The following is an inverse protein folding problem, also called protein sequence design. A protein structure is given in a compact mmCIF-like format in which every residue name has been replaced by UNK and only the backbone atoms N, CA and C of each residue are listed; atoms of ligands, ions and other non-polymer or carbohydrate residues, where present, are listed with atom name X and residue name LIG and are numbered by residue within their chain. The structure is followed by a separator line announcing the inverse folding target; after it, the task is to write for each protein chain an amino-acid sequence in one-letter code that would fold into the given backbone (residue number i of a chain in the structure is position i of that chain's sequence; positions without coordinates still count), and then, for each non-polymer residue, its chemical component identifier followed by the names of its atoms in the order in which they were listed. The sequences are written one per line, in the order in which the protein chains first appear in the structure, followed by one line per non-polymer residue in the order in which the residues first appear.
data_IF_248456082054
#
_entry.id   IF_248456082054
#
_cell.length_a   1.000
_cell.length_b   1.000
_cell.length_c   1.000
_cell.angle_alpha   90.00
_cell.angle_beta   90.00
_cell.angle_gamma   90.00
#
_symmetry.space_group_name_H-M   'P 1'
#
loop_
_entity.id
_entity.type
_entity.pdbx_description
1 polymer ?
#
# COMPACT_ATOMS: atom_id res chain seq x y z
N UNK A 1 6.17 1.31 0.92
CA UNK A 1 5.19 1.62 1.85
C UNK A 1 5.69 1.38 3.07
N UNK A 2 5.06 1.76 3.96
CA UNK A 2 5.71 1.62 6.06
C UNK A 2 4.18 1.28 6.40
N UNK A 3 4.19 0.21 7.29
CA UNK A 3 3.12 -0.35 8.34
C UNK A 3 3.53 -0.20 9.67
N UNK A 4 2.86 0.27 10.32
CA UNK A 4 2.86 0.23 11.58
C UNK A 4 2.23 -0.83 12.48
N UNK A 5 2.87 -1.65 13.10
CA UNK A 5 2.49 -2.82 13.75
C UNK A 5 2.95 -2.96 14.74
N UNK A 6 2.37 -3.65 15.98
CA UNK A 6 3.05 -4.44 16.84
C UNK A 6 4.04 -5.77 17.23
N UNK A 7 3.81 -6.40 16.50
CA UNK A 7 5.00 -7.15 16.06
C UNK A 7 5.74 -7.48 14.43
N UNK A 8 6.94 -6.74 14.52
CA UNK A 8 7.23 -6.72 12.94
C UNK A 8 7.51 -8.30 12.66
N UNK A 9 8.42 -8.82 12.89
CA UNK A 9 8.80 -10.49 12.88
C UNK A 9 7.79 -11.20 11.77
N UNK A 10 6.51 -11.16 12.70
CA UNK A 10 5.38 -12.84 11.74
C UNK A 10 4.89 -11.59 10.80
N UNK A 11 4.62 -10.57 11.12
CA UNK A 11 4.42 -9.65 9.59
C UNK A 11 5.45 -9.78 8.20
N UNK A 12 6.43 -9.31 8.70
CA UNK A 12 7.79 -9.41 7.43
C UNK A 12 7.78 -10.74 6.90
N UNK A 13 8.06 -11.72 8.11
CA UNK A 13 7.96 -12.93 7.49
C UNK A 13 6.89 -13.66 6.71
N UNK A 14 5.05 -13.38 7.18
CA UNK A 14 4.37 -13.36 5.99
C UNK A 14 4.32 -12.90 4.89
N UNK A 15 4.95 -11.42 4.73
CA UNK A 15 4.76 -11.31 3.54
C UNK A 15 5.39 -11.15 2.95
N UNK A 16 7.33 -11.65 3.37
CA UNK A 16 8.00 -12.17 2.78
C UNK A 16 7.67 -13.41 1.99
N UNK A 17 6.94 -14.68 2.74
CA UNK A 17 6.85 -16.10 2.41
C UNK A 17 5.74 -15.94 1.12
N UNK A 18 4.66 -14.92 1.28
CA UNK A 18 3.60 -15.06 0.62
C UNK A 18 3.78 -14.19 -0.75
N UNK A 19 5.08 -13.41 -1.31
CA UNK A 19 5.37 -12.75 -2.06
C UNK A 19 6.56 -13.37 -2.76
N UNK A 20 7.32 -14.46 -1.73
CA UNK A 20 8.72 -14.71 -2.78
C UNK A 20 9.83 -14.30 -2.42
N UNK A 21 9.71 -13.18 -1.48
CA UNK A 21 10.87 -12.08 -1.30
C UNK A 21 11.77 -11.67 0.08
N UNK A 22 13.00 -10.99 -0.15
CA UNK A 22 13.57 -11.38 0.26
C UNK A 22 13.46 -10.17 1.91
N UNK A 23 14.19 -10.42 2.89
CA UNK A 23 13.92 -9.73 4.07
C UNK A 23 14.83 -8.89 4.39
N UNK A 24 14.98 -7.85 4.57
CA UNK A 24 16.11 -6.74 5.26
C UNK A 24 15.81 -6.11 6.52
N UNK A 25 16.37 -6.63 7.56
CA UNK A 25 16.41 -6.04 8.68
C UNK A 25 17.06 -4.63 8.95
N UNK A 26 16.19 -3.63 9.53
CA UNK A 26 16.15 -1.98 9.29
C UNK A 26 16.93 -1.92 10.95
N UNK A 27 17.19 -0.59 11.03
CA UNK A 27 16.89 -0.08 13.01
C UNK A 27 15.73 -0.18 13.68
N UNK A 28 14.77 0.27 12.88
CA UNK A 28 13.73 0.38 13.10
C UNK A 28 12.48 -0.92 12.99
N UNK A 29 12.85 -1.90 12.34
CA UNK A 29 11.79 -2.97 11.57
C UNK A 29 12.48 -3.85 10.78
N UNK A 30 11.44 -3.68 9.56
CA UNK A 30 12.21 -5.04 8.44
C UNK A 30 11.58 -4.58 7.43
N UNK A 31 12.40 -4.98 5.91
CA UNK A 31 11.66 -4.35 4.64
C UNK A 31 11.25 -5.49 3.86
N UNK A 32 10.52 -5.76 3.53
CA UNK A 32 10.60 -6.66 2.53
C UNK A 32 10.81 -6.05 1.09
N UNK A 33 11.85 -6.92 0.56
CA UNK A 33 12.30 -5.90 -0.84
C UNK A 33 11.30 -6.04 -1.94
N UNK A 34 11.01 -4.68 -2.63
CA UNK A 34 10.45 -4.51 -3.72
C UNK A 34 11.21 -4.19 -5.34
N UNK A 35 11.52 -4.27 -5.94
CA UNK A 35 12.12 -3.93 -7.59
C UNK A 35 11.43 -2.87 -7.98
N UNK A 36 11.85 -2.53 -9.39
CA UNK A 36 11.67 -1.58 -9.96
C UNK A 36 9.83 -1.70 -10.24
N UNK A 37 9.40 -2.55 -10.61
CA UNK A 37 7.71 -2.70 -10.65
C UNK A 37 7.22 -3.13 -9.62
N UNK A 38 7.19 -3.46 -8.51
CA UNK A 38 7.10 -4.19 -7.53
C UNK A 38 7.20 -3.07 -6.23
N UNK A 39 6.06 -2.96 -5.66
CA UNK A 39 6.41 -1.89 -3.96
C UNK A 39 6.99 -2.73 -3.09
N UNK A 40 7.84 -2.44 -2.27
CA UNK A 40 8.73 -2.67 -1.29
C UNK A 40 8.12 -2.36 0.34
N UNK A 41 7.76 -3.29 0.93
CA UNK A 41 6.87 -2.90 2.02
C UNK A 41 7.95 -3.13 3.28
N UNK A 42 7.64 -2.06 3.92
CA UNK A 42 8.47 -1.63 5.44
C UNK A 42 7.38 -1.56 6.51
N UNK A 43 7.94 -2.79 7.28
CA UNK A 43 7.02 -2.98 8.61
C UNK A 43 7.98 -2.43 9.80
N UNK A 44 7.50 -1.59 11.15
CA UNK A 44 8.12 -0.44 11.77
C UNK A 44 7.18 -0.68 13.05
N UNK A 45 7.86 -1.09 13.84
CA UNK A 45 6.96 -0.78 15.49
C UNK A 45 6.49 -0.05 15.88
N UNK A 46 5.08 0.21 16.23
CA UNK A 46 4.36 1.28 16.49
C UNK A 46 4.41 1.99 17.63
N UNK A 47 5.19 2.45 18.54
CA UNK A 47 5.40 2.84 19.81
C UNK A 47 3.87 3.29 20.68
N UNK A 48 2.94 2.64 19.76
CA UNK A 48 1.34 3.90 20.74
C UNK A 48 0.40 2.59 20.25
N UNK A 49 0.82 1.30 20.56
CA UNK A 49 0.24 0.20 20.32
C UNK A 49 -1.38 0.30 19.88
N UNK A 50 -1.37 0.30 18.49
CA UNK A 50 -2.50 0.86 17.90
C UNK A 50 -3.57 2.09 17.60
N UNK A 51 -3.81 2.47 16.46
CA UNK A 51 -4.76 2.91 16.37
C UNK A 51 -4.56 4.41 14.86
N UNK A 52 -4.86 3.90 13.61
CA UNK A 52 -5.50 4.67 12.96
C UNK A 52 -6.14 3.77 12.21
N UNK A 53 -7.39 4.36 11.62
CA UNK A 53 -7.80 3.87 10.07
C UNK A 53 -7.16 3.16 9.31
N UNK A 54 -7.63 1.69 8.91
CA UNK A 54 -6.80 1.69 7.39
C UNK A 54 -7.42 1.78 6.71
N UNK A 55 -7.04 2.60 5.60
CA UNK A 55 -7.03 3.34 4.52
C UNK A 55 -6.59 2.98 3.33
N UNK A 56 -5.58 1.57 2.98
CA UNK A 56 -4.99 1.29 2.42
C UNK A 56 -5.75 -0.21 2.77
N UNK A 57 -5.50 -1.23 1.32
CA UNK A 57 -5.20 -2.39 1.78
C UNK A 57 -4.32 -2.91 0.29
N UNK A 58 -3.95 -4.33 0.48
CA UNK A 58 -2.75 -4.82 -0.71
C UNK A 58 -3.82 -6.06 -1.85
N UNK A 59 -4.04 -5.25 -3.26
CA UNK A 59 -4.30 -6.88 -4.07
C UNK A 59 -3.08 -7.84 -4.47
N UNK A 60 -3.87 -9.10 -4.34
CA UNK A 60 -2.41 -9.95 -5.04
C UNK A 60 -3.50 -10.38 -6.04
N UNK A 61 -3.03 -11.33 -7.04
CA UNK A 61 -2.93 -11.25 -7.95
C UNK A 61 -2.92 -12.77 -8.21
N UNK A 62 -4.26 -13.75 -9.19
CA UNK A 62 -3.97 -14.50 -9.45
C UNK A 62 -3.97 -15.44 -10.77
N UNK A 63 -3.30 -16.29 -11.45
CA UNK A 63 -2.94 -17.09 -13.12
C UNK A 63 -4.16 -17.77 -12.93
N UNK A 64 -4.75 -18.44 -12.27
CA UNK A 64 -5.49 -19.50 -12.03
C UNK A 64 -6.67 -19.45 -10.60
N UNK A 65 -7.32 -20.33 -10.80
CA UNK A 65 -8.20 -20.06 -9.67
C UNK A 65 -7.40 -21.32 -8.50
N UNK A 66 -6.76 -22.69 -8.86
CA UNK A 66 -5.36 -23.09 -8.45
C UNK A 66 -4.54 -22.14 -7.48
N UNK A 67 -4.38 -21.08 -8.57
CA UNK A 67 -3.03 -20.26 -8.18
C UNK A 67 -3.79 -19.52 -6.82
N UNK A 68 -4.78 -18.80 -6.72
CA UNK A 68 -5.48 -18.22 -5.90
C UNK A 68 -5.65 -19.25 -4.86
N UNK A 69 -6.27 -20.52 -4.93
CA UNK A 69 -6.18 -21.12 -3.70
C UNK A 69 -5.10 -21.66 -3.16
N UNK A 70 -3.56 -21.54 -3.73
CA UNK A 70 -2.57 -21.45 -3.11
C UNK A 70 -2.29 -20.89 -2.46
N UNK A 71 -2.13 -19.06 -3.18
CA UNK A 71 -1.91 -18.45 -2.26
C UNK A 71 -2.60 -17.86 -1.13
N UNK A 72 -4.16 -18.62 -0.94
CA UNK A 72 -4.93 -18.54 0.29
C UNK A 72 -4.48 -19.22 1.32
N UNK A 73 -4.04 -20.56 0.91
CA UNK A 73 -3.95 -21.68 1.86
C UNK A 73 -2.24 -21.56 2.12
N UNK A 74 -1.25 -20.68 1.63
CA UNK A 74 -0.03 -20.13 2.18
C UNK A 74 -0.35 -19.27 3.16
N UNK A 75 -0.89 -18.12 2.49
CA UNK A 75 -1.49 -16.73 3.53
C UNK A 75 -1.93 -17.89 5.22
N UNK A 76 -2.90 -18.20 5.35
CA UNK A 76 -3.42 -19.20 5.77
C UNK A 76 -2.19 -20.14 7.12
N UNK A 77 -1.44 -20.82 6.28
CA UNK A 77 0.04 -21.60 7.24
C UNK A 77 0.88 -19.90 7.34
N UNK A 78 0.92 -19.14 6.93
CA UNK A 78 2.00 -18.11 7.18
C UNK A 78 1.19 -17.15 8.78
N UNK A 79 0.15 -17.50 9.19
CA UNK A 79 -0.40 -17.01 10.25
C UNK A 79 -1.56 -15.74 9.37
N UNK A 80 -1.37 -15.65 8.38
CA UNK A 80 -3.07 -14.96 8.17
C UNK A 80 -4.52 -15.81 8.63
N UNK A 81 -5.77 -14.90 8.12
CA UNK A 81 -6.63 -15.51 9.04
C UNK A 81 -7.59 -14.66 7.53
N UNK A 82 -8.97 -15.82 7.57
CA UNK A 82 -10.10 -14.64 6.68
C UNK A 82 -10.52 -13.24 7.50
N UNK A 83 -11.17 -12.64 6.84
CA UNK A 83 -11.40 -11.45 7.30
C UNK A 83 -12.79 -11.09 6.71
N UNK A 84 -13.92 -11.15 7.41
CA UNK A 84 -15.31 -10.56 7.02
C UNK A 84 -14.96 -9.40 7.06
N UNK A 85 -15.61 -8.45 5.63
CA UNK A 85 -15.87 -7.18 5.18
C UNK A 85 -17.43 -6.71 4.68
N UNK A 86 -17.87 -8.09 5.04
CA UNK A 86 -19.43 -7.58 4.60
C UNK A 86 -19.38 -8.22 3.14
N UNK A 87 -18.00 -8.77 2.33
CA UNK A 87 -18.13 -9.22 1.55
C UNK A 87 -19.38 -10.26 0.74
N UNK A 88 -20.21 -10.05 -0.52
CA UNK A 88 -20.85 -10.76 -1.27
C UNK A 88 -20.84 -12.54 -1.18
N UNK A 89 -21.70 -13.29 -0.61
CA UNK A 89 -21.43 -15.00 -1.54
C UNK A 89 -20.66 -15.27 -2.27
N UNK A 90 -21.09 -14.53 -3.67
CA UNK A 90 -20.63 -14.17 -5.08
C UNK A 90 -19.71 -13.83 -5.64
N UNK A 91 -19.02 -12.98 -4.61
CA UNK A 91 -17.91 -12.29 -4.76
C UNK A 91 -16.32 -13.60 -5.21
N UNK A 92 -15.91 -13.49 -6.32
CA UNK A 92 -14.91 -14.08 -6.53
C UNK A 92 -13.56 -13.90 -6.28
N UNK A 93 -12.81 -12.97 -5.08
CA UNK A 93 -11.92 -12.51 -4.85
C UNK A 93 -11.74 -13.34 -2.78
N UNK A 94 -11.11 -13.50 -2.46
CA UNK A 94 -10.84 -13.68 -1.01
C UNK A 94 -10.20 -12.64 -0.19
N UNK A 95 -10.55 -11.87 1.11
CA UNK A 95 -10.45 -11.16 1.72
C UNK A 95 -9.45 -11.74 2.87
N UNK A 96 -8.47 -11.31 3.27
CA UNK A 96 -8.05 -11.75 4.89
C UNK A 96 -7.26 -10.98 5.47
N UNK A 97 -6.62 -11.05 6.29
CA UNK A 97 -5.87 -10.40 7.11
C UNK A 97 -4.30 -11.08 7.42
N UNK A 98 -3.38 -10.14 7.20
CA UNK A 98 -2.34 -11.05 7.75
C UNK A 98 -2.08 -10.83 9.00
N UNK A 99 -0.92 -11.33 9.40
CA UNK A 99 -0.93 -11.79 11.50
C UNK A 99 -0.93 -10.37 12.31
N UNK A 100 -0.56 -8.77 11.47
CA UNK A 100 -0.65 -7.51 12.13
C UNK A 100 -1.97 -7.06 11.90
N UNK A 101 -3.05 -7.72 11.20
CA UNK A 101 -4.36 -7.80 10.96
C UNK A 101 -4.53 -6.63 10.01
N UNK A 102 -3.96 -6.13 9.34
CA UNK A 102 -4.09 -5.32 8.06
C UNK A 102 -4.71 -5.90 6.77
N UNK A 103 -5.52 -5.86 6.36
CA UNK A 103 -6.28 -6.20 5.16
C UNK A 103 -5.97 -6.65 3.93
N UNK A 104 -5.79 -7.96 3.20
CA UNK A 104 -5.36 -8.13 1.72
C UNK A 104 -6.45 -8.85 1.32
N UNK A 105 -6.87 -8.44 -0.07
CA UNK A 105 -7.68 -9.40 -1.03
C UNK A 105 -6.54 -10.15 -1.92
N UNK A 106 -7.13 -10.98 -2.10
CA UNK A 106 -6.49 -12.46 -3.33
C UNK A 106 -7.51 -12.10 -4.47
N UNK A 107 -6.71 -11.60 -5.10
CA UNK A 107 -7.91 -11.09 -6.72
C UNK A 107 -8.40 -12.71 -7.25
N UNK A 108 -9.30 -13.12 -7.97
CA UNK A 108 -9.87 -13.81 -8.99
C UNK A 108 -9.05 -13.66 -10.42
N UNK A 109 -8.65 -14.81 -10.87
CA UNK A 109 -8.26 -14.91 -12.03
C UNK A 109 -8.52 -14.38 -13.28
N UNK A 110 -7.96 -13.72 -14.75
CA UNK A 110 -8.47 -12.99 -15.04
C UNK A 110 -9.43 -11.65 -15.16
N UNK A 111 -8.72 -10.66 -13.75
CA UNK A 111 -8.64 -9.54 -13.83
C UNK A 111 -8.23 -8.34 -14.81
N UNK A 112 -9.14 -7.82 -15.53
CA UNK A 112 -8.26 -7.13 -16.76
C UNK A 112 -7.74 -6.25 -16.02
N UNK A 113 -7.86 -5.34 -14.97
CA UNK A 113 -7.41 -4.39 -14.15
C UNK A 113 -5.83 -4.53 -13.77
N UNK A 114 -5.72 -5.96 -12.82
CA UNK A 114 -4.59 -6.21 -12.86
C UNK A 114 -4.10 -6.95 -13.41
N UNK A 115 -4.01 -6.97 -14.99
CA UNK A 115 -3.37 -8.02 -15.85
C UNK A 115 -1.79 -7.44 -16.14
N UNK A 116 -0.87 -8.17 -15.95
CA UNK A 116 0.33 -7.80 -16.08
C UNK A 116 1.35 -6.94 -15.00
N UNK A 117 0.44 -6.92 -13.84
CA UNK A 117 1.06 -5.84 -12.45
C UNK A 117 2.03 -6.66 -11.78
N UNK A 118 1.96 -8.06 -11.91
CA UNK A 118 2.83 -8.98 -11.18
C UNK A 118 2.33 -9.52 -9.62
N UNK A 119 3.07 -10.24 -8.78
CA UNK A 119 2.09 -10.76 -7.77
C UNK A 119 1.21 -9.70 -6.87
N UNK A 120 2.26 -8.37 -6.08
CA UNK A 120 1.42 -7.59 -5.53
C UNK A 120 0.63 -6.70 -7.04
N UNK A 121 -0.93 -7.11 -6.99
CA UNK A 121 -1.45 -6.41 -8.14
C UNK A 121 -1.19 -4.80 -8.01
N UNK A 122 -1.98 -4.60 -7.11
CA UNK A 122 -2.57 -3.51 -6.73
C UNK A 122 -2.41 -3.04 -4.72
N UNK A 123 -2.12 -1.62 -4.67
CA UNK A 123 -2.04 -1.14 -3.60
C UNK A 123 -3.64 0.11 -3.84
N UNK A 124 -4.57 -0.24 -2.98
CA UNK A 124 -5.84 -0.08 -2.85
C UNK A 124 -5.95 1.05 -1.81
N UNK A 125 -6.39 1.97 -2.16
CA UNK A 125 -6.50 3.51 -1.05
C UNK A 125 -8.25 3.66 -1.13
N UNK A 126 -8.23 4.58 0.10
CA UNK A 126 -9.52 5.61 0.53
C UNK A 126 -9.08 6.58 0.23
N UNK A 127 -9.23 7.51 -0.88
CA UNK A 127 -9.18 8.81 -1.50
C UNK A 127 -10.25 9.30 -2.34
N UNK A 128 -9.69 10.60 -2.64
CA UNK A 128 -10.76 11.33 -3.35
C UNK A 128 -9.82 11.24 -4.76
N UNK A 129 -10.93 11.57 -6.08
CA UNK A 129 -10.34 11.94 -7.40
C UNK A 129 -8.80 12.53 -6.75
N UNK A 130 -9.13 14.11 -6.53
CA UNK A 130 -8.25 14.63 -6.06
C UNK A 130 -6.88 14.38 -5.99
N UNK A 131 -6.79 13.51 -5.20
CA UNK A 131 -5.72 12.84 -4.37
C UNK A 131 -5.00 11.50 -5.34
N UNK A 132 -5.44 11.20 -5.67
CA UNK A 132 -5.09 10.22 -7.37
C UNK A 132 -4.13 11.21 -8.05
N UNK A 133 -4.94 12.37 -8.82
CA UNK A 133 -4.48 13.53 -9.09
C UNK A 133 -2.72 14.02 -8.90
N UNK A 134 -3.08 14.73 -7.56
CA UNK A 134 -2.12 14.83 -6.76
C UNK A 134 -0.67 12.95 -6.85
N UNK A 135 -1.13 12.51 -6.47
CA UNK A 135 -0.24 11.37 -6.64
C UNK A 135 0.56 10.90 -8.28
N UNK A 136 -0.42 11.00 -9.23
CA UNK A 136 0.17 11.19 -10.56
C UNK A 136 1.22 12.11 -10.55
N UNK A 137 0.76 13.42 -10.82
CA UNK A 137 2.03 14.31 -10.81
C UNK A 137 2.85 14.45 -9.68
N UNK A 138 2.58 13.96 -8.16
CA UNK A 138 3.52 13.58 -7.49
C UNK A 138 5.15 12.32 -7.73
N UNK A 139 4.51 11.76 -8.22
CA UNK A 139 5.36 10.44 -9.06
C UNK A 139 5.88 10.61 -10.15
N UNK A 140 5.22 11.43 -11.14
CA UNK A 140 5.41 11.24 -12.83
C UNK A 140 4.81 10.12 -13.26
N UNK A 141 3.79 9.76 -12.43
CA UNK A 141 3.48 8.49 -13.05
C UNK A 141 2.19 8.47 -14.44
N UNK A 142 1.46 8.08 -15.38
CA UNK A 142 0.66 7.98 -15.63
C UNK A 142 -0.69 7.74 -15.06
N UNK A 143 -2.35 8.24 -15.15
CA UNK A 143 -3.32 7.39 -14.98
C UNK A 143 -3.59 6.27 -15.63
N UNK A 144 -3.51 5.38 -15.25
CA UNK A 144 -4.12 4.13 -16.11
C UNK A 144 -5.76 4.22 -15.96
N UNK A 145 -6.50 4.75 -14.74
CA UNK A 145 -7.82 4.47 -14.74
C UNK A 145 -8.08 6.03 -14.22
N UNK A 146 -9.63 6.70 -14.66
CA UNK A 146 -9.78 7.60 -14.39
C UNK A 146 -11.52 7.90 -15.01
N UNK A 147 -12.19 7.11 -14.21
CA UNK A 147 -13.43 7.02 -13.97
C UNK A 147 -14.70 6.69 -12.82
N UNK A 148 -15.85 7.15 -12.59
CA UNK A 148 -16.55 7.40 -11.86
C UNK A 148 -16.28 8.04 -10.53
N UNK A 149 -15.08 9.17 -10.13
CA UNK A 149 -14.36 9.76 -9.38
C UNK A 149 -13.12 8.74 -8.49
N UNK A 150 -13.06 6.97 -9.56
CA UNK A 150 -11.65 6.57 -9.41
C UNK A 150 -10.59 6.47 -9.51
N UNK A 151 -9.56 6.72 -9.54
CA UNK A 151 -8.38 6.63 -10.65
C UNK A 151 -7.20 5.41 -9.58
N UNK A 152 -6.70 5.58 -10.84
CA UNK A 152 -5.52 4.51 -10.31
C UNK A 152 -4.22 5.43 -11.29
N UNK A 153 -3.41 4.90 -10.65
CA UNK A 153 -1.32 5.19 -11.52
C UNK A 153 -0.46 3.57 -11.46
N UNK A 154 0.19 3.85 -12.24
CA UNK A 154 1.14 2.78 -12.45
C UNK A 154 2.60 3.51 -13.20
N UNK A 155 3.46 3.05 -12.50
CA UNK A 155 4.96 3.40 -13.16
C UNK A 155 4.87 2.99 -14.99
N UNK A 156 5.41 3.83 -15.50
CA UNK A 156 6.09 3.86 -16.38
C UNK A 156 6.35 2.30 -17.21
N UNK A 157 6.93 1.70 -16.14
CA UNK A 157 7.76 0.72 -16.18
C UNK A 157 6.98 -0.39 -16.08
N UNK A 158 5.61 -0.37 -15.77
CA UNK A 158 4.30 -1.33 -15.31
C UNK A 158 4.53 -1.92 -14.19
N UNK A 159 3.76 -3.07 -13.57
CA UNK A 159 3.77 -3.83 -11.66
C UNK A 159 2.56 -3.20 -11.42
N UNK A 160 2.95 -3.11 -10.09
CA UNK A 160 2.11 -2.72 -8.72
C UNK A 160 0.89 -1.24 -9.27
N UNK A 161 0.07 -1.48 -9.03
CA UNK A 161 -1.07 -0.33 -9.09
C UNK A 161 -0.82 0.79 -8.11
N UNK A 162 -1.47 1.95 -7.86
CA UNK A 162 -2.21 2.51 -6.98
C UNK A 162 -3.18 3.11 -7.21
N UNK A 163 -4.25 2.88 -6.74
CA UNK A 163 -5.65 3.55 -6.90
C UNK A 163 -5.85 4.20 -5.81
N UNK A 164 -7.32 5.16 -6.22
CA UNK A 164 -8.25 5.49 -5.15
C UNK A 164 -9.80 5.43 -5.29
N UNK A 165 -10.34 5.02 -4.61
CA UNK A 165 -11.88 4.48 -4.72
C UNK A 165 -12.74 5.55 -4.80
N UNK A 166 -12.70 6.58 -4.82
CA UNK A 166 -13.46 8.02 -4.96
C UNK A 166 -14.04 7.78 -3.82
N UNK A 167 -15.52 8.37 -4.04
CA UNK A 167 -16.41 8.94 -2.81
C UNK A 167 -17.17 7.38 -2.88
N UNK A 168 -17.90 7.21 -1.57
CA UNK A 168 -17.72 7.81 -0.28
C UNK A 168 -16.47 7.73 0.21
N UNK A 169 -15.83 8.73 0.75
CA UNK A 169 -14.17 8.66 1.18
C UNK A 169 -14.33 8.63 2.92
N UNK A 170 -14.63 7.88 3.96
CA UNK A 170 -14.43 8.02 5.40
C UNK A 170 -13.78 9.10 5.62
N UNK A 171 -13.85 9.96 6.70
CA UNK A 171 -13.36 10.54 7.47
C UNK A 171 -12.33 10.67 8.33
N UNK A 172 -10.96 11.25 8.06
CA UNK A 172 -9.57 10.92 8.78
C UNK A 172 -9.55 11.09 9.96
N UNK A 173 -9.76 9.98 10.73
CA UNK A 173 -9.31 10.10 12.27
C UNK A 173 -7.85 9.53 12.58
N UNK A 174 -7.24 10.48 13.30
CA UNK A 174 -5.64 10.27 13.30
C UNK A 174 -4.97 10.02 12.64
N UNK A 175 -3.64 9.17 13.23
CA UNK A 175 -2.25 8.97 12.38
C UNK A 175 -3.01 7.49 11.49
N UNK A 176 -2.83 7.69 10.59
CA UNK A 176 -2.64 6.30 9.24
C UNK A 176 -1.58 5.17 9.51
N UNK A 177 -1.96 4.41 10.08
CA UNK A 177 -1.31 2.78 10.22
C UNK A 177 -0.64 2.47 9.35
N UNK A 178 -0.60 2.74 7.62
CA UNK A 178 -0.34 2.41 6.62
C UNK A 178 0.25 3.73 6.03
N UNK A 179 0.98 4.16 5.31
CA UNK A 179 1.62 5.16 4.64
C UNK A 179 2.49 4.84 3.26
N UNK A 180 3.05 5.74 2.27
CA UNK A 180 3.46 6.00 1.08
C UNK A 180 4.88 6.53 1.89
N UNK A 181 5.95 6.01 1.44
CA UNK A 181 7.23 6.26 1.64
C UNK A 181 8.05 6.34 -0.17
N UNK A 182 8.53 8.25 0.23
CA UNK A 182 9.12 8.19 -1.33
C UNK A 182 10.74 8.23 -1.32
N UNK A 183 11.63 8.00 -2.10
CA UNK A 183 12.76 7.47 -1.87
C UNK A 183 13.44 9.28 -2.52
N UNK A 184 14.49 9.62 -2.17
CA UNK A 184 14.73 11.13 -3.54
C UNK A 184 16.28 11.53 -2.66
N UNK A 185 16.99 11.86 -3.99
CA UNK A 185 18.35 12.50 -3.97
C UNK A 185 18.67 13.18 -2.41
N UNK A 186 17.14 14.30 -2.54
CA UNK A 186 17.39 15.59 -1.96
C UNK A 186 15.86 15.50 -1.35
N UNK A 187 15.36 15.50 -0.12
CA UNK A 187 14.20 15.62 0.10
C UNK A 187 13.60 16.61 0.71
N UNK A 188 14.55 17.88 0.93
CA UNK A 188 14.03 19.34 0.61
C UNK A 188 13.74 19.81 -0.68
N UNK A 189 14.25 19.70 -1.50
CA UNK A 189 14.07 20.31 -2.86
C UNK A 189 12.96 19.77 -3.61
N UNK A 190 12.97 18.00 -2.75
CA UNK A 190 11.66 16.97 -3.31
C UNK A 190 10.22 17.63 -2.24
N UNK A 191 10.09 17.92 -1.11
CA UNK A 191 9.63 18.78 -0.47
C UNK A 191 8.66 19.91 -0.37
N UNK A 192 9.60 20.75 -1.46
CA UNK A 192 9.17 22.17 -1.70
C UNK A 192 8.49 21.87 -3.15
N UNK A 193 8.67 20.94 -3.83
CA UNK A 193 8.22 20.45 -5.44
C UNK A 193 6.67 19.94 -4.95
N UNK A 194 6.61 19.05 -3.99
CA UNK A 194 5.10 18.06 -3.33
C UNK A 194 4.62 19.24 -2.79
N UNK A 195 4.61 20.26 -1.85
CA UNK A 195 4.00 21.83 -1.34
C UNK A 195 3.46 22.31 -2.24
N UNK A 196 4.18 22.59 -3.37
CA UNK A 196 3.71 23.24 -4.68
C UNK A 196 2.13 22.42 -5.24
N UNK A 197 2.24 21.24 -5.53
CA UNK A 197 1.45 20.57 -5.84
C UNK A 197 0.34 20.32 -5.05
N UNK A 198 0.47 20.58 -3.60
CA UNK A 198 -0.61 20.51 -2.90
C UNK A 198 -0.23 20.09 -1.33
N UNK A 199 0.38 19.47 -1.23
CA UNK A 199 0.90 18.55 0.18
C UNK A 199 0.98 19.85 1.08
N UNK A 200 0.99 19.26 2.36
CA UNK A 200 1.34 19.93 3.56
C UNK A 200 2.50 19.53 4.52
N UNK A 201 3.38 20.42 5.00
CA UNK A 201 4.55 19.81 6.08
C UNK A 201 3.53 19.61 7.18
N UNK A 202 3.66 18.36 7.89
CA UNK A 202 3.57 17.78 9.02
C UNK A 202 4.88 18.09 9.76
N UNK A 203 5.95 17.36 9.59
CA UNK A 203 7.21 17.54 10.50
C UNK A 203 8.40 17.23 9.64
N UNK A 204 9.57 18.18 9.89
CA UNK A 204 10.87 17.55 10.02
C UNK A 204 11.13 16.58 10.62
N UNK A 205 11.93 15.14 10.10
CA UNK A 205 12.53 14.22 10.28
C UNK A 205 14.05 14.41 10.49
N UNK A 206 14.87 13.40 11.39
CA UNK A 206 16.05 12.99 11.41
C UNK A 206 16.83 12.93 10.33
N UNK A 207 16.09 12.09 9.12
CA UNK A 207 16.11 11.38 8.00
C UNK A 207 15.34 12.07 6.68
N UNK A 208 15.03 12.98 6.51
CA UNK A 208 13.57 13.34 6.05
C UNK A 208 12.57 14.27 6.33
N UNK A 209 11.63 14.05 5.78
CA UNK A 209 9.90 15.21 5.69
C UNK A 209 9.30 14.37 5.88
N UNK A 210 7.97 14.90 6.83
CA UNK A 210 6.83 14.27 6.57
C UNK A 210 5.80 14.56 5.81
N UNK A 211 4.86 14.64 5.31
CA UNK A 211 4.28 15.63 4.37
C UNK A 211 2.79 14.48 4.34
N UNK A 212 1.61 15.39 4.06
CA UNK A 212 0.39 14.91 4.30
C UNK A 212 0.12 15.60 2.42
N UNK A 213 -0.96 14.07 1.76
CA UNK A 213 -1.52 14.90 0.83
C UNK A 213 -2.97 15.78 0.63
N UNK A 214 -3.76 16.01 -0.10
CA UNK A 214 -4.88 16.73 -0.12
C UNK A 214 -5.49 16.38 0.77
N UNK A 215 -5.76 14.70 0.85
CA UNK A 215 -6.83 13.96 1.31
C UNK A 215 -6.33 13.83 3.38
N UNK A 216 -5.25 14.84 3.22
CA UNK A 216 -4.25 14.42 5.07
C UNK A 216 -4.08 12.80 5.11
N UNK A 217 -3.61 11.97 4.39
CA UNK A 217 -2.82 11.25 4.29
C UNK A 217 -1.29 11.16 4.73
N UNK A 218 -0.45 11.01 5.45
CA UNK A 218 0.48 11.09 5.77
C UNK A 218 1.57 10.18 4.90
N UNK A 219 2.57 10.71 4.74
CA UNK A 219 3.97 10.11 3.44
C UNK A 219 4.95 10.60 4.28
N UNK A 220 5.94 9.48 3.66
CA UNK A 220 7.49 9.97 4.40
C UNK A 220 8.10 10.57 3.14
N UNK A 221 9.19 11.46 3.09
CA UNK A 221 9.83 11.57 2.34
C UNK A 221 11.47 11.16 2.83
N UNK A 222 11.82 10.64 1.95
CA UNK A 222 13.79 10.01 2.69
C UNK A 222 14.46 10.48 2.20
N UNK A 223 15.94 10.11 1.83
CA UNK A 223 16.88 10.13 1.20
C UNK A 223 17.12 8.63 1.17
N UNK A 224 17.65 8.13 -0.39
CA UNK A 224 17.72 7.06 -0.96
C UNK A 224 19.10 6.27 -0.35
#
# INVERSE_FOLDING_TARGET
MTFDVAEVAPVAEFWAGLLNRDVLAEPSGALVVGDETQVGLRFVTSGTGQVGPRRLHLHLTSSSSEDQQRTVATALRLGGRHLDVGQAPDDDFVVLADPGGNPLCVIEPGNNFLAGTGDLGEVTCDGTRNVGLFWRDALDWPLVWDENEETAVQSPLGGTKVSWGGPPVEPKHGRNRQRFDLVTADPSIEAERLLSLGAALLADLVDGVELADPDGNEFGLRTG
#
